data_IF_057289158644
#
_entry.id   IF_057289158644
#
_cell.length_a   1.000
_cell.length_b   1.000
_cell.length_c   1.000
_cell.angle_alpha   90.00
_cell.angle_beta   90.00
_cell.angle_gamma   90.00
#
_symmetry.space_group_name_H-M   'P 1'
#
loop_
_entity.id
_entity.type
_entity.pdbx_description
1 polymer ?
#
# COMPACT_ATOMS: atom_id res chain seq x y z
N UNK A 1 10.94 -34.12 2.87
CA UNK A 1 11.94 -33.28 3.68
C UNK A 1 11.19 -31.96 3.45
N UNK A 2 9.95 -31.95 4.46
CA UNK A 2 9.52 -30.43 4.48
C UNK A 2 10.07 -29.24 5.09
N UNK A 3 10.39 -28.46 4.24
CA UNK A 3 10.71 -26.68 4.62
C UNK A 3 9.63 -26.32 5.54
N UNK A 4 10.24 -25.85 6.74
CA UNK A 4 9.04 -25.20 7.50
C UNK A 4 8.78 -24.08 6.83
N UNK A 5 7.92 -22.76 6.47
CA UNK A 5 7.95 -21.66 6.44
C UNK A 5 7.63 -21.08 7.94
N UNK A 6 8.58 -20.65 8.27
CA UNK A 6 8.38 -19.50 9.20
C UNK A 6 8.63 -18.09 8.69
N UNK A 7 7.26 -17.52 8.33
CA UNK A 7 7.28 -16.47 7.88
C UNK A 7 6.91 -15.57 9.62
N UNK A 8 8.23 -15.17 10.11
CA UNK A 8 8.06 -14.15 10.72
C UNK A 8 7.73 -12.66 10.51
N UNK A 9 6.15 -12.51 10.38
CA UNK A 9 5.35 -11.46 10.51
C UNK A 9 5.16 -10.59 11.52
N UNK A 10 6.76 -9.94 12.37
CA UNK A 10 6.20 -8.75 13.12
C UNK A 10 6.20 -7.37 12.78
N UNK A 11 4.58 -7.70 13.01
CA UNK A 11 3.66 -6.73 12.82
C UNK A 11 3.85 -5.53 13.55
N UNK A 12 4.61 -4.70 13.67
CA UNK A 12 4.71 -3.73 14.95
C UNK A 12 3.39 -2.67 14.92
N UNK A 13 2.66 -2.88 15.31
CA UNK A 13 1.70 -1.94 15.54
C UNK A 13 1.76 -1.15 16.88
N UNK A 14 1.64 0.55 16.98
CA UNK A 14 1.92 1.61 17.97
C UNK A 14 3.30 1.92 17.96
N UNK A 15 4.06 1.96 17.72
CA UNK A 15 5.53 2.71 17.60
C UNK A 15 5.73 4.09 17.31
N UNK A 16 5.65 4.66 18.97
CA UNK A 16 6.28 6.40 19.14
C UNK A 16 7.89 6.02 18.50
N UNK A 17 8.12 6.51 17.00
CA UNK A 17 9.33 6.16 16.48
C UNK A 17 10.15 7.27 17.24
N UNK A 18 11.10 6.73 17.82
CA UNK A 18 12.35 7.02 18.20
C UNK A 18 12.96 6.62 17.54
N UNK A 19 14.45 7.37 17.90
CA UNK A 19 16.22 6.74 17.97
C UNK A 19 16.24 5.40 18.00
N UNK A 20 15.68 5.38 19.38
CA UNK A 20 15.73 4.27 20.13
C UNK A 20 14.99 2.81 19.35
N UNK A 21 14.01 2.86 19.30
CA UNK A 21 13.17 2.27 18.49
C UNK A 21 13.33 1.94 16.72
N UNK A 22 13.74 3.12 16.17
CA UNK A 22 14.30 2.60 14.69
C UNK A 22 15.73 1.71 15.00
N UNK A 23 16.84 1.87 16.26
CA UNK A 23 18.05 0.55 16.05
C UNK A 23 17.19 -0.47 16.77
N UNK A 24 16.64 -0.49 17.40
CA UNK A 24 16.29 -2.11 18.13
C UNK A 24 15.36 -2.59 17.19
N UNK A 25 14.40 -2.22 15.88
CA UNK A 25 14.32 -2.34 14.70
C UNK A 25 15.24 -3.45 13.56
N UNK A 26 16.14 -2.81 13.46
CA UNK A 26 17.32 -2.87 12.45
C UNK A 26 18.14 -4.05 14.02
N UNK A 27 18.43 -4.00 14.81
CA UNK A 27 19.07 -4.83 15.25
C UNK A 27 18.39 -6.35 15.02
N UNK A 28 16.84 -6.44 15.67
CA UNK A 28 15.98 -7.85 15.58
C UNK A 28 15.89 -8.23 13.43
N UNK A 29 15.99 -7.41 12.66
CA UNK A 29 16.03 -7.33 11.59
C UNK A 29 17.74 -8.50 11.19
N UNK A 30 18.97 -7.17 11.83
CA UNK A 30 20.30 -8.10 11.60
C UNK A 30 20.09 -9.84 11.99
N UNK A 31 19.35 -10.04 13.56
CA UNK A 31 19.33 -11.07 14.09
C UNK A 31 18.99 -12.37 14.19
N UNK A 32 17.75 -12.05 13.02
CA UNK A 32 17.01 -12.65 12.27
C UNK A 32 17.42 -12.87 10.72
N UNK A 33 18.27 -12.41 10.35
CA UNK A 33 18.57 -13.07 9.08
C UNK A 33 18.87 -14.29 8.73
N UNK A 34 18.96 -14.35 7.55
CA UNK A 34 18.15 -13.23 6.35
C UNK A 34 16.64 -13.46 6.41
N UNK A 35 16.30 -11.76 6.47
CA UNK A 35 14.91 -11.56 6.16
C UNK A 35 14.56 -10.33 5.59
N UNK A 36 13.13 -9.80 5.59
CA UNK A 36 12.56 -9.06 4.78
C UNK A 36 12.15 -8.05 6.11
N UNK A 37 13.04 -6.45 5.76
CA UNK A 37 12.50 -5.53 7.09
C UNK A 37 11.40 -4.62 5.57
N UNK A 38 10.48 -4.85 6.27
CA UNK A 38 9.05 -3.64 5.99
C UNK A 38 8.67 -2.64 6.61
N UNK A 39 9.14 -1.26 6.45
CA UNK A 39 8.88 -0.33 6.40
C UNK A 39 7.79 0.59 5.80
N UNK A 40 6.38 0.64 6.62
CA UNK A 40 5.42 1.00 5.90
C UNK A 40 4.75 2.17 6.29
N UNK A 41 4.40 3.08 5.47
CA UNK A 41 4.30 5.18 5.82
C UNK A 41 5.70 5.61 6.23
N UNK A 42 6.12 5.39 5.12
CA UNK A 42 7.90 6.30 5.17
C UNK A 42 7.96 7.49 5.29
N UNK A 43 6.80 8.07 5.07
CA UNK A 43 6.96 9.49 4.68
C UNK A 43 6.35 9.97 6.47
N UNK A 44 6.09 9.53 7.32
CA UNK A 44 5.68 9.27 8.87
C UNK A 44 6.81 9.20 9.55
N UNK A 45 7.49 8.34 8.88
CA UNK A 45 8.91 7.88 10.02
C UNK A 45 9.67 8.88 9.58
N UNK A 46 10.00 9.15 8.16
CA UNK A 46 11.17 10.10 7.75
C UNK A 46 10.18 10.97 7.25
N UNK A 47 9.90 12.25 7.59
CA UNK A 47 9.28 13.11 7.09
C UNK A 47 10.47 13.95 6.68
N UNK A 48 9.81 14.92 5.54
CA UNK A 48 10.77 15.61 4.79
C UNK A 48 11.69 16.80 5.56
N UNK A 49 12.57 17.30 6.18
CA UNK A 49 13.26 18.69 6.90
C UNK A 49 12.54 19.77 6.57
N UNK A 50 11.98 19.82 5.64
CA UNK A 50 10.93 21.34 5.33
C UNK A 50 10.27 21.37 5.83
N UNK A 51 10.01 22.43 6.87
CA UNK A 51 8.56 23.16 7.49
C UNK A 51 8.69 22.85 8.80
N UNK A 52 9.09 22.08 9.50
CA UNK A 52 9.02 21.40 10.77
C UNK A 52 10.37 21.76 11.85
N UNK A 53 9.78 22.57 12.69
CA UNK A 53 11.02 23.12 13.83
C UNK A 53 11.46 21.94 15.08
N UNK A 54 10.45 20.87 14.62
CA UNK A 54 10.63 19.33 15.84
C UNK A 54 11.78 18.60 15.59
N UNK A 55 13.13 18.87 16.71
CA UNK A 55 13.90 17.78 16.75
C UNK A 55 13.86 16.73 16.96
N UNK A 56 12.96 16.06 17.27
CA UNK A 56 12.77 14.44 17.37
C UNK A 56 12.44 13.88 16.15
N UNK A 57 11.86 15.02 15.28
CA UNK A 57 12.12 13.97 13.61
C UNK A 57 12.93 14.08 12.95
N UNK A 58 14.20 14.61 12.80
CA UNK A 58 15.60 14.88 12.74
C UNK A 58 16.30 14.08 13.36
N UNK A 59 16.41 13.60 14.33
CA UNK A 59 16.55 12.48 15.19
C UNK A 59 16.16 10.95 14.55
N UNK A 60 15.39 11.19 14.30
CA UNK A 60 14.59 9.85 13.57
C UNK A 60 15.49 9.41 12.12
N UNK A 61 15.01 10.30 11.02
CA UNK A 61 15.48 10.42 10.13
C UNK A 61 17.29 10.15 10.11
N UNK A 62 17.75 10.75 10.97
CA UNK A 62 19.03 10.63 11.06
C UNK A 62 19.67 9.48 11.72
N UNK A 63 19.04 8.59 12.65
CA UNK A 63 19.40 7.01 12.80
C UNK A 63 19.25 6.17 11.84
N UNK A 64 17.92 6.45 11.12
CA UNK A 64 17.05 5.25 9.92
C UNK A 64 18.30 5.83 8.92
N UNK A 65 19.07 7.10 8.77
CA UNK A 65 20.02 7.08 7.80
C UNK A 65 21.60 6.31 8.31
N UNK A 66 21.43 6.62 9.42
CA UNK A 66 22.40 5.17 9.82
C UNK A 66 22.86 3.75 9.71
N UNK A 67 21.43 3.18 10.00
CA UNK A 67 21.20 2.10 9.89
C UNK A 67 20.88 1.51 8.52
N UNK A 68 20.48 2.18 7.55
CA UNK A 68 20.32 2.19 6.19
C UNK A 68 21.68 2.15 5.56
N UNK A 69 22.79 2.91 5.96
CA UNK A 69 24.39 2.83 5.55
C UNK A 69 24.83 1.92 6.14
N UNK A 70 24.82 1.51 7.36
CA UNK A 70 25.06 0.28 7.54
C UNK A 70 24.82 -0.99 7.65
N UNK A 71 23.89 -1.44 6.89
CA UNK A 71 22.74 -2.24 6.12
C UNK A 71 23.28 -2.87 4.86
N UNK A 72 23.52 -1.39 4.17
CA UNK A 72 24.33 -2.14 2.60
C UNK A 72 26.29 -2.24 3.21
N UNK A 73 26.69 -2.13 4.01
CA UNK A 73 28.74 -2.21 3.96
C UNK A 73 28.27 -3.94 5.01
N UNK A 74 27.64 -3.66 6.17
CA UNK A 74 28.01 -5.03 6.95
C UNK A 74 26.94 -6.16 7.24
N UNK A 75 25.84 -6.35 6.41
CA UNK A 75 24.66 -6.79 6.12
C UNK A 75 23.91 -7.53 5.42
N UNK A 76 24.77 -8.46 5.46
CA UNK A 76 24.38 -9.46 4.64
C UNK A 76 22.92 -10.43 5.21
N UNK A 77 21.93 -10.26 4.34
CA UNK A 77 20.74 -10.97 4.53
C UNK A 77 19.87 -10.27 5.00
N UNK A 78 19.77 -8.81 5.23
CA UNK A 78 18.87 -8.02 5.54
C UNK A 78 18.56 -7.01 4.01
N UNK A 79 17.36 -7.31 4.27
CA UNK A 79 16.44 -6.70 2.84
C UNK A 79 15.70 -5.42 3.10
N UNK A 80 15.71 -4.65 2.87
CA UNK A 80 14.88 -3.64 3.40
C UNK A 80 13.95 -2.58 2.38
N UNK A 81 12.59 -2.97 2.70
CA UNK A 81 11.83 -2.48 1.63
C UNK A 81 10.50 -1.05 1.93
N UNK A 82 10.25 0.01 1.58
CA UNK A 82 9.56 0.51 2.62
C UNK A 82 8.43 1.54 1.09
N UNK A 83 7.36 1.53 1.91
CA UNK A 83 6.40 1.60 1.28
C UNK A 83 5.72 3.21 1.98
N UNK A 84 5.51 4.39 0.96
CA UNK A 84 4.51 5.54 1.04
C UNK A 84 3.94 5.89 0.01
N UNK A 85 2.20 6.63 0.54
CA UNK A 85 1.91 6.98 -0.53
C UNK A 85 2.66 8.83 -0.94
N UNK A 86 3.12 9.20 -0.27
CA UNK A 86 4.09 10.75 -0.06
C UNK A 86 5.11 10.55 -0.34
N UNK A 87 5.32 10.15 -1.24
CA UNK A 87 7.21 10.09 -2.01
C UNK A 87 7.79 11.35 -1.95
N UNK A 88 6.81 12.75 -2.19
CA UNK A 88 7.60 13.98 -1.39
C UNK A 88 7.86 14.37 -0.27
N UNK A 89 6.88 13.95 0.50
CA UNK A 89 7.41 14.23 1.64
C UNK A 89 8.11 13.41 2.38
N UNK A 90 8.86 12.19 1.96
CA UNK A 90 10.15 11.55 2.60
C UNK A 90 11.40 12.88 2.37
N UNK A 91 11.93 12.55 3.49
CA UNK A 91 13.01 13.13 3.68
C UNK A 91 14.68 12.61 2.34
N UNK A 92 14.70 13.48 1.53
CA UNK A 92 15.87 13.35 0.42
C UNK A 92 17.41 12.63 0.97
N UNK A 93 17.65 12.62 2.17
CA UNK A 93 18.72 11.53 2.55
C UNK A 93 18.62 10.26 2.69
N UNK A 94 17.31 9.79 3.09
CA UNK A 94 16.40 8.03 2.67
C UNK A 94 16.93 8.02 1.19
N UNK A 95 16.67 8.40 0.22
CA UNK A 95 16.22 7.99 -1.34
C UNK A 95 17.99 8.31 -1.96
N UNK A 96 18.78 8.49 -1.42
CA UNK A 96 20.00 8.91 -1.88
C UNK A 96 20.71 7.08 -1.93
N UNK A 97 21.44 7.03 -3.11
CA UNK A 97 22.42 6.08 -3.71
C UNK A 97 22.88 5.32 -2.63
N UNK A 98 22.62 3.99 -2.03
CA UNK A 98 23.61 3.10 -1.03
C UNK A 98 22.15 2.71 0.32
N UNK A 99 20.92 3.30 -0.33
CA UNK A 99 19.91 3.64 1.09
C UNK A 99 18.63 2.97 0.30
N UNK A 100 17.87 3.70 0.13
CA UNK A 100 16.08 3.44 -0.59
C UNK A 100 15.96 4.02 -1.82
N UNK A 101 17.36 3.51 -2.53
CA UNK A 101 17.80 4.58 -3.82
C UNK A 101 16.73 3.83 -4.97
N UNK A 102 16.21 2.43 -4.99
CA UNK A 102 15.53 1.80 -5.93
C UNK A 102 13.63 2.07 -5.99
N UNK A 103 13.17 2.59 -6.45
CA UNK A 103 12.19 3.28 -6.26
C UNK A 103 11.49 2.65 -7.61
N UNK A 104 10.16 1.94 -7.14
CA UNK A 104 8.95 1.35 -7.52
C UNK A 104 7.93 1.95 -7.77
N UNK A 105 7.03 2.24 -8.97
CA UNK A 105 5.91 3.06 -8.49
C UNK A 105 4.92 1.78 -8.66
N UNK A 106 3.90 1.84 -7.86
CA UNK A 106 2.87 1.13 -7.76
C UNK A 106 1.44 1.40 -8.42
N UNK A 107 1.17 0.99 -9.21
CA UNK A 107 -0.15 1.49 -10.01
C UNK A 107 -1.61 1.48 -9.42
N UNK A 108 -2.78 1.84 -9.97
CA UNK A 108 -3.69 1.11 -9.51
C UNK A 108 -4.18 -0.29 -10.56
N UNK A 109 -4.95 -1.00 -10.15
CA UNK A 109 -5.01 -2.37 -10.85
C UNK A 109 -5.56 -1.76 -12.24
N UNK A 110 -5.26 -2.58 -13.09
CA UNK A 110 -5.77 -2.50 -14.55
C UNK A 110 -7.13 -3.30 -14.07
N UNK A 111 -7.84 -3.53 -15.81
CA UNK A 111 -9.53 -4.12 -15.43
C UNK A 111 -8.81 -5.33 -14.95
N UNK A 112 -7.91 -6.11 -15.53
CA UNK A 112 -7.77 -7.76 -15.28
C UNK A 112 -6.82 -7.86 -14.02
N UNK A 113 -6.39 -7.31 -13.40
CA UNK A 113 -5.78 -7.21 -11.80
C UNK A 113 -7.25 -6.58 -11.21
N UNK A 114 -8.42 -5.99 -11.07
CA UNK A 114 -9.33 -5.76 -11.01
C UNK A 114 -9.93 -6.68 -10.68
N UNK A 115 -11.00 -7.55 -12.26
CA UNK A 115 -11.43 -8.65 -11.71
C UNK A 115 -11.03 -9.77 -10.77
N UNK A 116 -9.73 -9.90 -10.78
CA UNK A 116 -8.56 -10.97 -10.40
C UNK A 116 -8.61 -10.63 -8.81
N UNK A 117 -8.44 -9.53 -8.35
CA UNK A 117 -8.65 -9.06 -7.30
C UNK A 117 -10.64 -9.31 -6.39
N UNK A 118 -11.00 -9.22 -6.90
CA UNK A 118 -12.41 -9.12 -7.06
C UNK A 118 -13.10 -10.69 -6.66
N UNK A 119 -12.52 -11.36 -7.47
CA UNK A 119 -12.16 -12.88 -7.78
C UNK A 119 -11.67 -13.91 -6.24
N UNK A 120 -10.50 -12.95 -5.87
CA UNK A 120 -9.77 -13.28 -4.89
C UNK A 120 -10.40 -13.19 -3.49
N UNK A 121 -11.26 -11.85 -3.47
CA UNK A 121 -11.87 -11.56 -1.86
C UNK A 121 -13.25 -12.41 -2.13
N UNK A 122 -13.64 -12.63 -3.08
CA UNK A 122 -15.23 -13.63 -3.16
C UNK A 122 -14.22 -14.82 -3.17
N UNK A 123 -13.50 -15.44 -2.81
CA UNK A 123 -13.27 -16.90 -2.67
C UNK A 123 -13.57 -17.58 -1.70
N UNK A 124 -14.17 -18.74 -1.93
CA UNK A 124 -15.25 -19.31 -0.75
C UNK A 124 -16.20 -18.60 -0.52
N UNK A 125 -17.16 -17.75 -0.80
CA UNK A 125 -18.67 -17.27 -0.99
C UNK A 125 -19.56 -17.67 -1.33
N UNK A 126 -20.79 -17.79 -1.71
CA UNK A 126 -21.80 -18.81 -2.48
C UNK A 126 -22.00 -17.62 -3.35
N UNK A 127 -21.47 -17.15 -4.76
CA UNK A 127 -22.01 -16.47 -5.89
C UNK A 127 -22.78 -17.10 -6.85
N UNK A 128 -23.59 -16.26 -7.66
CA UNK A 128 -24.69 -16.12 -8.40
C UNK A 128 -24.16 -16.40 -9.59
N UNK A 129 -24.58 -17.65 -10.18
CA UNK A 129 -24.14 -18.42 -11.44
C UNK A 129 -23.80 -17.22 -12.76
N UNK A 130 -24.51 -15.99 -13.06
CA UNK A 130 -24.72 -15.25 -13.52
C UNK A 130 -24.10 -13.78 -13.38
N UNK A 131 -22.94 -13.93 -12.08
CA UNK A 131 -22.59 -13.05 -11.51
C UNK A 131 -21.25 -12.94 -12.25
N UNK A 132 -21.17 -11.47 -13.24
CA UNK A 132 -20.23 -11.51 -14.29
C UNK A 132 -19.31 -10.30 -13.55
N UNK A 133 -17.91 -11.01 -13.17
CA UNK A 133 -16.72 -9.89 -12.66
C UNK A 133 -16.36 -8.93 -13.50
N UNK A 134 -16.13 -9.36 -14.89
CA UNK A 134 -15.45 -8.56 -15.73
C UNK A 134 -16.17 -7.27 -15.89
N UNK A 135 -17.68 -7.47 -15.82
CA UNK A 135 -18.39 -6.79 -15.89
C UNK A 135 -18.30 -5.47 -14.96
N UNK A 136 -18.50 -6.77 -13.43
CA UNK A 136 -17.61 -5.50 -12.49
C UNK A 136 -16.73 -4.58 -12.21
N UNK A 137 -15.71 -5.28 -12.62
CA UNK A 137 -14.16 -4.69 -12.83
C UNK A 137 -14.28 -3.32 -14.33
N UNK A 138 -15.40 -3.33 -14.97
CA UNK A 138 -15.53 -2.64 -16.05
C UNK A 138 -15.89 -1.54 -14.80
N UNK A 139 -16.79 -1.49 -13.86
CA UNK A 139 -17.45 -0.15 -13.20
C UNK A 139 -16.55 0.19 -12.12
N UNK A 140 -15.62 -0.35 -12.04
CA UNK A 140 -14.71 -0.04 -10.77
C UNK A 140 -13.05 0.51 -11.38
N UNK A 141 -13.40 1.14 -12.33
CA UNK A 141 -12.12 2.24 -12.53
C UNK A 141 -11.97 2.69 -11.87
N UNK A 142 -10.29 3.36 -11.90
CA UNK A 142 -9.97 3.91 -10.65
C UNK A 142 -10.15 3.28 -9.15
N UNK A 143 -10.65 2.39 -8.62
CA UNK A 143 -10.61 1.79 -7.29
C UNK A 143 -9.51 0.97 -7.37
N UNK A 144 -8.89 0.98 -6.33
CA UNK A 144 -7.47 0.22 -5.85
C UNK A 144 -7.95 -0.90 -5.03
N UNK A 145 -7.09 -1.87 -4.90
CA UNK A 145 -7.35 -2.98 -3.97
C UNK A 145 -8.50 -3.00 -2.66
N UNK A 146 -8.48 -1.98 -1.58
CA UNK A 146 -8.72 -1.50 -0.39
C UNK A 146 -10.52 -1.46 -1.23
N UNK A 147 -10.47 -0.55 -1.79
CA UNK A 147 -11.84 -0.07 -2.50
C UNK A 147 -12.61 -1.36 -3.26
N UNK A 148 -12.04 -1.98 -3.73
CA UNK A 148 -12.37 -3.59 -4.12
C UNK A 148 -12.87 -4.09 -2.91
N UNK A 149 -12.04 -4.50 -2.18
CA UNK A 149 -12.27 -5.31 -1.14
C UNK A 149 -13.49 -4.93 -0.32
N UNK A 150 -13.60 -3.55 -0.04
CA UNK A 150 -15.09 -2.84 0.69
C UNK A 150 -15.90 -2.95 -0.07
N UNK A 151 -15.96 -2.98 -1.71
CA UNK A 151 -17.42 -3.26 -2.58
C UNK A 151 -17.52 -4.68 -2.24
N UNK A 152 -16.90 -5.85 -1.79
CA UNK A 152 -16.57 -6.77 -1.84
C UNK A 152 -17.52 -7.55 -0.32
N UNK A 153 -17.41 -6.48 0.73
CA UNK A 153 -17.87 -6.96 1.91
C UNK A 153 -19.14 -6.48 1.83
N UNK A 154 -19.43 -5.13 1.63
CA UNK A 154 -20.85 -4.43 0.99
C UNK A 154 -21.64 -5.23 0.57
N UNK A 155 -21.23 -5.95 -0.30
CA UNK A 155 -21.97 -6.83 -1.23
C UNK A 155 -22.35 -8.60 -0.42
N UNK A 156 -21.54 -8.77 0.00
CA UNK A 156 -21.63 -9.94 0.89
C UNK A 156 -22.32 -9.34 2.12
N UNK A 157 -22.23 -7.94 3.29
CA UNK A 157 -23.69 -8.11 3.98
C UNK A 157 -24.63 -7.64 3.12
N UNK A 158 -24.89 -7.03 2.17
CA UNK A 158 -26.54 -6.65 1.74
C UNK A 158 -26.85 -8.55 1.03
N UNK A 159 -25.99 -9.29 0.78
CA UNK A 159 -26.92 -10.58 0.39
C UNK A 159 -27.18 -11.35 1.77
N UNK A 160 -26.26 -11.17 2.88
CA UNK A 160 -26.46 -11.69 3.97
C UNK A 160 -27.82 -11.38 4.98
N UNK A 161 -28.11 -9.90 4.64
CA UNK A 161 -28.95 -9.13 5.33
C UNK A 161 -30.36 -9.53 4.37
N UNK A 162 -30.37 -9.64 3.11
CA UNK A 162 -31.14 -10.04 2.52
C UNK A 162 -31.74 -11.86 2.83
N UNK A 163 -30.55 -12.51 2.87
CA UNK A 163 -30.85 -13.99 3.31
C UNK A 163 -31.67 -13.90 4.55
N UNK A 164 -31.62 -13.46 5.67
CA UNK A 164 -32.18 -13.02 7.47
C UNK A 164 -33.40 -12.86 6.70
N UNK A 165 -33.86 -11.96 6.40
CA UNK A 165 -35.12 -11.10 6.23
C UNK A 165 -35.90 -12.23 5.62
N UNK A 166 -35.84 -12.77 4.43
CA UNK A 166 -36.28 -14.22 3.63
C UNK A 166 -36.49 -15.41 4.00
N UNK A 167 -35.41 -15.48 5.37
CA UNK A 167 -35.02 -16.82 5.73
C UNK A 167 -34.56 -17.59 5.14
N UNK A 168 -34.19 -17.71 3.99
CA UNK A 168 -33.53 -18.37 3.27
C UNK A 168 -31.74 -17.96 2.40
N UNK A 169 -31.20 -18.66 2.67
CA UNK A 169 -30.04 -18.43 2.04
C UNK A 169 -29.87 -18.26 0.51
N UNK A 170 -29.23 -17.17 0.18
CA UNK A 170 -29.11 -17.01 -1.24
C UNK A 170 -27.54 -16.48 -1.63
N UNK A 171 -26.74 -17.06 -3.06
CA UNK A 171 -25.60 -16.26 -3.44
C UNK A 171 -25.58 -14.89 -3.49
N UNK A 172 -24.68 -14.54 -3.66
CA UNK A 172 -24.26 -12.97 -3.81
C UNK A 172 -24.63 -12.59 -4.98
N UNK A 173 -25.32 -11.66 -5.54
CA UNK A 173 -25.87 -11.65 -6.96
C UNK A 173 -25.16 -10.00 -7.24
N UNK A 174 -25.21 -9.88 -8.59
CA UNK A 174 -24.78 -8.44 -9.05
C UNK A 174 -26.17 -6.92 -8.39
N UNK A 175 -26.90 -7.72 -8.01
CA UNK A 175 -28.05 -6.28 -7.48
C UNK A 175 -27.15 -5.99 -6.13
N UNK A 176 -26.46 -6.87 -5.31
CA UNK A 176 -25.90 -6.32 -3.88
C UNK A 176 -24.86 -5.64 -3.91
N UNK A 177 -24.26 -5.54 -5.64
CA UNK A 177 -23.16 -4.72 -5.24
C UNK A 177 -23.34 -3.21 -5.49
N UNK A 178 -24.79 -2.59 -6.13
CA UNK A 178 -25.31 -1.70 -6.60
C UNK A 178 -25.44 -0.34 -5.68
N UNK A 179 -25.63 -1.23 -4.36
CA UNK A 179 -25.45 0.01 -3.26
C UNK A 179 -24.10 0.69 -3.22
N UNK A 180 -23.45 -0.89 -2.87
CA UNK A 180 -21.66 -0.01 -2.51
C UNK A 180 -21.20 0.68 -3.70
N UNK A 181 -21.16 0.18 -5.18
CA UNK A 181 -20.70 1.26 -6.43
C UNK A 181 -21.56 2.84 -6.25
N UNK A 182 -22.37 2.86 -5.52
CA UNK A 182 -23.27 4.18 -5.11
C UNK A 182 -21.99 5.16 -4.17
N UNK A 183 -22.25 4.13 -2.84
CA UNK A 183 -21.69 5.06 -1.67
C UNK A 183 -20.10 4.98 -1.76
N UNK A 184 -19.40 3.78 -2.36
CA UNK A 184 -17.75 4.06 -2.49
C UNK A 184 -17.29 4.23 -3.31
N UNK A 185 -16.70 5.69 -2.93
CA UNK A 185 -15.64 6.59 -3.48
C UNK A 185 -14.59 5.92 -3.86
N UNK A 186 -13.87 6.05 -5.37
CA UNK A 186 -12.62 5.40 -5.12
C UNK A 186 -11.66 6.49 -4.61
N UNK A 187 -10.35 5.63 -4.00
CA UNK A 187 -9.72 6.50 -3.07
C UNK A 187 -8.29 6.96 -3.96
N UNK A 188 -8.29 6.70 -5.48
CA UNK A 188 -7.07 6.90 -6.28
C UNK A 188 -7.50 8.46 -6.90
N UNK A 189 -8.66 9.08 -7.47
CA UNK A 189 -8.65 10.53 -7.91
C UNK A 189 -7.73 11.83 -7.07
N UNK A 190 -8.27 11.94 -5.04
CA UNK A 190 -7.89 12.82 -4.98
C UNK A 190 -5.68 12.83 -5.21
N UNK A 191 -5.55 11.51 -4.49
CA UNK A 191 -4.36 11.30 -4.48
C UNK A 191 -3.69 11.65 -6.17
N UNK A 192 -3.82 11.64 -7.31
CA UNK A 192 -3.59 11.70 -8.52
C UNK A 192 -3.82 13.36 -8.61
N UNK A 193 -4.86 14.30 -8.35
CA UNK A 193 -4.44 15.66 -8.41
C UNK A 193 -3.62 16.30 -7.43
N UNK A 194 -3.28 15.81 -6.11
CA UNK A 194 -1.74 15.64 -5.42
C UNK A 194 -0.35 15.88 -6.37
N UNK A 195 -0.44 14.27 -6.63
CA UNK A 195 0.48 13.58 -7.25
C UNK A 195 1.02 14.77 -8.75
N UNK A 196 -0.05 14.86 -9.06
CA UNK A 196 0.42 15.70 -10.79
C UNK A 196 0.69 17.16 -10.07
N UNK A 197 0.37 17.23 -9.39
CA UNK A 197 1.01 19.19 -8.94
C UNK A 197 1.93 18.56 -8.54
N UNK A 198 2.46 17.59 -7.59
CA UNK A 198 4.00 17.69 -7.21
C UNK A 198 4.98 17.43 -8.22
N UNK A 199 4.57 16.59 -9.29
CA UNK A 199 5.33 15.86 -10.79
C UNK A 199 5.30 16.97 -11.68
N UNK A 200 4.74 18.33 -11.49
CA UNK A 200 4.99 19.46 -12.11
C UNK A 200 5.95 20.47 -12.02
N UNK A 201 5.49 20.88 -10.61
CA UNK A 201 5.98 22.23 -9.62
C UNK A 201 6.98 21.73 -8.65
N UNK A 202 7.53 20.65 -8.47
CA UNK A 202 8.17 20.55 -7.15
C UNK A 202 9.42 19.16 -7.62
N UNK A 203 8.89 18.08 -8.81
CA UNK A 203 9.87 17.50 -8.69
C UNK A 203 11.29 17.73 -9.67
N UNK A 204 12.30 16.69 -8.89
CA UNK A 204 13.63 16.85 -9.86
C UNK A 204 13.28 16.23 -11.42
N UNK A 205 14.47 16.43 -12.08
CA UNK A 205 14.34 16.01 -13.19
C UNK A 205 14.31 14.39 -13.43
N UNK A 206 13.47 13.65 -14.14
CA UNK A 206 13.49 11.91 -13.85
C UNK A 206 13.28 11.61 -12.76
N UNK A 207 13.01 11.96 -11.44
CA UNK A 207 11.88 11.41 -10.01
C UNK A 207 10.84 10.56 -10.55
N UNK A 208 9.74 11.60 -11.17
CA UNK A 208 8.61 11.02 -11.43
C UNK A 208 7.67 10.77 -13.03
N UNK A 209 8.84 10.56 -13.68
CA UNK A 209 8.43 10.31 -15.17
C UNK A 209 7.82 8.44 -15.45
N UNK A 210 7.84 8.22 -14.83
CA UNK A 210 6.72 6.56 -14.89
C UNK A 210 5.41 7.27 -14.32
N UNK A 211 4.94 7.89 -12.98
CA UNK A 211 4.15 8.45 -13.23
C UNK A 211 3.56 9.67 -13.95
N UNK A 212 4.21 10.12 -14.46
CA UNK A 212 4.03 11.49 -15.20
C UNK A 212 3.41 10.93 -16.82
N UNK A 213 3.53 9.98 -17.06
CA UNK A 213 3.77 8.74 -18.67
C UNK A 213 2.53 8.14 -17.98
N UNK A 214 2.06 7.87 -16.77
CA UNK A 214 0.74 6.93 -16.23
C UNK A 214 -0.59 8.06 -16.40
N UNK A 215 -0.25 9.65 -16.06
CA UNK A 215 -1.07 10.65 -15.36
C UNK A 215 -1.23 11.34 -16.97
N UNK A 216 -0.57 10.89 -17.66
CA UNK A 216 -0.99 11.76 -19.40
C UNK A 216 -1.86 10.40 -20.22
N UNK A 217 -1.71 9.30 -19.95
CA UNK A 217 -2.67 8.07 -20.46
C UNK A 217 -3.89 7.85 -20.12
N UNK A 218 -4.28 8.61 -18.84
CA UNK A 218 -5.11 7.89 -17.96
C UNK A 218 -5.81 9.16 -17.69
N UNK A 219 -5.88 10.26 -17.92
CA UNK A 219 -5.91 12.13 -16.91
C UNK A 219 -6.75 12.56 -18.27
#
# INVERSE_FOLDING_TARGET
MRAGEHQSEAAIRDFRYSRRSVHEIFETARAAAPCLLYLDQLDAIGPRRAGRRHSIGRGVVDQLVAELYSASEEHEGVFVVAATEHPWDVDALLRRPGRLDHRLLVLPPDREAREAIIRSVLAGRPLAEDLDLGALAARTATYRAADLAQLCESAAAAALEASIVSNSSRPIALADFTRGLHEIRPSTPPWFELARDYARFAAEPGSYDDLVTYLRANG
#
